data_IF_476937851614
#
_entry.id   IF_476937851614
#
_cell.length_a   1.000
_cell.length_b   1.000
_cell.length_c   1.000
_cell.angle_alpha   90.00
_cell.angle_beta   90.00
_cell.angle_gamma   90.00
#
_symmetry.space_group_name_H-M   'P 1'
#
loop_
_entity.id
_entity.type
_entity.pdbx_description
1 polymer ?
#
# COMPACT_ATOMS: atom_id res chain seq x y z
N UNK A 1 30.04 19.35 1.40
CA UNK A 1 29.22 18.52 2.16
C UNK A 1 27.61 18.94 1.49
N UNK A 2 27.20 17.98 0.18
CA UNK A 2 25.89 17.50 -0.08
C UNK A 2 25.06 16.64 0.12
N UNK A 3 24.20 17.42 1.61
CA UNK A 3 23.17 16.56 1.72
C UNK A 3 22.14 15.89 0.87
N UNK A 4 21.94 14.62 0.33
CA UNK A 4 21.14 14.36 -1.18
C UNK A 4 20.26 14.01 -0.07
N UNK A 5 19.54 14.15 -0.47
CA UNK A 5 17.80 14.15 -0.10
C UNK A 5 17.26 12.94 -0.81
N UNK A 6 17.40 12.17 -0.33
CA UNK A 6 17.44 10.49 -0.93
C UNK A 6 15.48 10.21 -0.60
N UNK A 7 14.97 11.33 -1.72
CA UNK A 7 13.30 10.98 -1.99
C UNK A 7 13.39 9.59 -2.67
N UNK A 8 12.76 8.50 -2.12
CA UNK A 8 12.57 7.58 -2.37
C UNK A 8 11.74 7.42 -3.37
N UNK A 9 12.21 7.28 -4.86
CA UNK A 9 11.38 7.10 -5.99
C UNK A 9 9.85 6.22 -6.00
N UNK A 10 9.66 5.36 -5.22
CA UNK A 10 8.35 4.58 -4.78
C UNK A 10 7.75 5.27 -3.96
N UNK A 11 8.06 6.17 -2.97
CA UNK A 11 7.20 6.96 -2.52
C UNK A 11 6.38 7.63 -3.46
N UNK A 12 7.26 8.89 -3.95
CA UNK A 12 6.84 9.64 -5.09
C UNK A 12 5.77 9.21 -6.05
N UNK A 13 6.15 7.64 -6.83
CA UNK A 13 5.50 7.06 -7.58
C UNK A 13 4.08 6.73 -7.17
N UNK A 14 4.43 6.38 -5.94
CA UNK A 14 3.12 5.95 -4.75
C UNK A 14 1.64 6.93 -4.52
N UNK A 15 2.41 8.13 -4.36
CA UNK A 15 1.48 9.59 -4.04
C UNK A 15 1.02 9.96 -5.38
N UNK A 16 1.89 9.61 -6.32
CA UNK A 16 1.08 9.99 -7.73
C UNK A 16 0.20 8.86 -8.03
N UNK A 17 0.40 7.63 -7.77
CA UNK A 17 -0.70 7.02 -7.97
C UNK A 17 -1.92 7.04 -7.38
N UNK A 18 -1.92 7.25 -5.62
CA UNK A 18 -3.09 7.65 -4.95
C UNK A 18 -4.02 8.71 -5.86
N UNK A 19 -2.82 10.40 -5.88
CA UNK A 19 -3.56 11.10 -6.86
C UNK A 19 -4.70 10.86 -7.80
N UNK A 20 -3.93 10.02 -8.87
CA UNK A 20 -4.13 9.77 -9.92
C UNK A 20 -5.81 9.01 -9.58
N UNK A 21 -5.78 7.48 -8.87
CA UNK A 21 -6.85 7.28 -8.55
C UNK A 21 -8.11 7.62 -8.09
N UNK A 22 -7.76 9.18 -6.78
CA UNK A 22 -8.66 9.59 -6.32
C UNK A 22 -9.20 10.68 -7.32
N UNK A 23 -8.39 10.93 -8.30
CA UNK A 23 -9.02 12.11 -9.30
C UNK A 23 -10.04 11.30 -10.23
N UNK A 24 -10.30 9.91 -10.51
CA UNK A 24 -10.87 9.72 -11.16
C UNK A 24 -12.03 9.13 -10.93
N UNK A 25 -13.02 10.13 -11.52
CA UNK A 25 -14.64 10.04 -11.22
C UNK A 25 -15.85 9.86 -12.50
N UNK A 26 -16.78 9.40 -12.02
CA UNK A 26 -17.54 9.57 -13.24
C UNK A 26 -17.71 8.57 -14.24
N UNK A 27 -16.61 7.99 -14.09
CA UNK A 27 -16.34 6.62 -15.23
C UNK A 27 -16.33 4.97 -14.66
N UNK A 28 -16.49 4.77 -15.27
CA UNK A 28 -16.23 3.16 -15.09
C UNK A 28 -15.14 2.89 -14.06
N UNK A 29 -15.40 2.19 -12.85
CA UNK A 29 -14.09 2.66 -12.14
C UNK A 29 -13.61 0.80 -11.72
N UNK A 30 -13.15 0.21 -11.88
CA UNK A 30 -12.80 -1.25 -11.45
C UNK A 30 -11.88 -1.86 -10.49
N UNK A 31 -11.82 -1.99 -9.15
CA UNK A 31 -10.90 -2.36 -8.06
C UNK A 31 -11.53 -3.88 -7.92
N UNK A 32 -9.74 -4.39 -8.48
CA UNK A 32 -9.88 -6.14 -7.99
C UNK A 32 -8.51 -5.56 -7.18
N UNK A 33 -9.15 -6.08 -5.84
CA UNK A 33 -7.67 -6.12 -4.50
C UNK A 33 -7.85 -7.54 -3.72
N UNK A 34 -6.67 -8.43 -3.81
CA UNK A 34 -6.54 -9.88 -3.42
C UNK A 34 -5.37 -9.98 -2.36
N UNK A 35 -5.74 -11.18 -1.45
CA UNK A 35 -4.68 -11.44 -0.72
C UNK A 35 -3.52 -11.98 -1.44
N UNK A 36 -2.24 -11.65 -1.49
CA UNK A 36 -1.28 -12.69 -1.97
C UNK A 36 -0.17 -13.08 -0.95
N UNK A 37 0.53 -14.04 -1.29
CA UNK A 37 1.35 -14.44 -0.35
C UNK A 37 2.84 -14.48 -0.80
N UNK A 38 4.07 -13.98 0.29
CA UNK A 38 5.25 -13.81 -0.20
C UNK A 38 5.97 -15.36 -0.33
N UNK A 39 5.22 -16.32 0.46
CA UNK A 39 6.21 -17.85 0.66
C UNK A 39 5.39 -18.91 0.29
N UNK A 40 6.15 -20.01 -0.41
CA UNK A 40 5.37 -21.34 -0.54
C UNK A 40 5.18 -21.45 0.73
N UNK A 41 3.70 -22.61 0.92
CA UNK A 41 3.00 -23.32 -0.10
C UNK A 41 2.10 -22.48 -0.52
N UNK A 42 1.87 -21.35 0.35
CA UNK A 42 0.28 -20.58 -0.53
C UNK A 42 0.48 -19.60 -1.43
N UNK A 43 1.53 -18.90 -1.67
CA UNK A 43 2.39 -18.13 -3.00
C UNK A 43 1.41 -18.94 -4.34
N UNK A 44 1.42 -20.40 -4.30
CA UNK A 44 1.15 -20.75 -5.45
C UNK A 44 -0.07 -21.03 -5.80
N UNK A 45 -1.08 -20.62 -4.92
CA UNK A 45 -2.74 -20.37 -4.99
C UNK A 45 -3.10 -19.06 -5.49
N UNK A 46 -2.14 -18.13 -5.32
CA UNK A 46 -2.01 -16.90 -5.73
C UNK A 46 -2.16 -16.41 -7.10
N UNK A 47 -2.35 -16.99 -8.39
CA UNK A 47 -2.39 -16.97 -9.64
C UNK A 47 -3.89 -17.51 -9.83
N UNK A 48 -4.30 -18.32 -9.17
CA UNK A 48 -5.26 -18.97 -9.47
C UNK A 48 -6.33 -17.98 -8.76
N UNK A 49 -6.13 -17.60 -7.85
CA UNK A 49 -6.97 -16.87 -7.03
C UNK A 49 -6.90 -15.28 -7.39
N UNK A 50 -5.96 -14.61 -7.74
CA UNK A 50 -6.30 -13.54 -8.83
C UNK A 50 -7.65 -13.72 -10.00
N UNK A 51 -6.37 -15.18 -10.77
CA UNK A 51 -7.74 -15.45 -12.37
C UNK A 51 -9.68 -15.57 -11.48
N UNK A 52 -9.18 -16.03 -10.50
CA UNK A 52 -10.73 -16.12 -10.42
C UNK A 52 -11.68 -14.55 -9.85
N UNK A 53 -10.58 -14.00 -9.00
CA UNK A 53 -11.14 -12.46 -8.86
C UNK A 53 -11.36 -11.70 -10.13
N UNK A 54 -10.43 -11.79 -11.25
CA UNK A 54 -10.90 -10.80 -12.70
C UNK A 54 -12.25 -11.76 -12.73
N UNK A 55 -12.38 -12.73 -12.51
CA UNK A 55 -13.87 -13.59 -13.28
C UNK A 55 -15.01 -13.24 -12.83
N UNK A 56 -14.67 -12.80 -11.13
CA UNK A 56 -16.00 -12.21 -10.50
C UNK A 56 -16.56 -10.81 -10.59
N UNK A 57 -15.15 -10.32 -10.98
CA UNK A 57 -15.00 -9.00 -11.72
C UNK A 57 -16.00 -8.27 -12.92
N UNK A 58 -15.76 -9.52 -14.08
CA UNK A 58 -16.83 -9.60 -14.89
C UNK A 58 -17.88 -10.31 -14.82
N UNK A 59 -18.21 -10.82 -13.92
CA UNK A 59 -19.84 -11.36 -13.69
C UNK A 59 -20.26 -9.98 -13.19
N UNK A 60 -19.77 -9.15 -11.94
CA UNK A 60 -20.34 -8.17 -11.65
C UNK A 60 -20.82 -6.66 -12.55
N UNK A 61 -19.25 -6.70 -13.60
CA UNK A 61 -19.60 -5.85 -14.81
C UNK A 61 -20.49 -6.11 -15.59
N UNK A 62 -20.89 -7.63 -15.72
CA UNK A 62 -21.91 -8.18 -16.97
C UNK A 62 -23.38 -7.59 -16.45
N UNK A 63 -23.49 -7.34 -14.81
CA UNK A 63 -25.05 -7.57 -14.51
C UNK A 63 -25.83 -6.38 -14.69
N UNK A 64 -24.44 -4.40 -15.06
CA UNK A 64 -24.37 -3.36 -15.04
C UNK A 64 -24.35 -2.95 -16.60
N UNK A 65 -23.45 -3.25 -17.41
CA UNK A 65 -22.88 -2.61 -18.51
C UNK A 65 -23.07 -3.63 -19.78
N UNK A 66 -22.81 -3.08 -20.83
CA UNK A 66 -23.08 -3.46 -22.22
C UNK A 66 -21.88 -4.52 -22.46
N UNK A 67 -22.01 -5.69 -23.23
CA UNK A 67 -20.48 -6.23 -23.10
C UNK A 67 -19.72 -5.89 -24.06
N UNK A 68 -19.88 -5.17 -25.59
CA UNK A 68 -18.45 -4.59 -25.50
C UNK A 68 -17.62 -3.45 -24.84
N UNK A 69 -18.58 -3.01 -23.59
CA UNK A 69 -17.83 -2.34 -22.43
C UNK A 69 -16.88 -3.32 -21.87
N UNK A 70 -17.78 -3.93 -21.08
CA UNK A 70 -17.31 -5.29 -20.24
C UNK A 70 -15.94 -5.82 -20.84
N UNK A 71 -15.93 -6.53 -22.02
CA UNK A 71 -15.10 -6.98 -22.50
C UNK A 71 -13.43 -6.55 -22.74
N UNK A 72 -13.70 -4.61 -23.00
CA UNK A 72 -12.81 -3.18 -23.23
C UNK A 72 -12.19 -3.77 -21.94
N UNK A 73 -12.53 -3.46 -20.38
CA UNK A 73 -12.17 -3.95 -19.11
C UNK A 73 -11.76 -5.33 -19.20
N UNK A 74 -12.25 -5.92 -19.40
CA UNK A 74 -11.78 -7.39 -19.14
C UNK A 74 -10.60 -7.65 -19.75
N UNK A 75 -9.93 -7.38 -21.28
CA UNK A 75 -8.76 -7.15 -21.64
C UNK A 75 -7.94 -6.72 -20.48
N UNK A 76 -8.28 -5.37 -20.32
CA UNK A 76 -7.38 -4.34 -19.63
C UNK A 76 -7.03 -5.59 -18.15
N UNK A 77 -7.80 -5.71 -17.23
CA UNK A 77 -7.36 -6.37 -16.61
C UNK A 77 -6.67 -8.03 -16.60
N UNK A 78 -6.90 -8.55 -18.00
CA UNK A 78 -5.97 -9.62 -18.03
C UNK A 78 -4.62 -9.36 -18.81
N UNK A 79 -4.54 -8.22 -19.43
CA UNK A 79 -3.28 -7.03 -19.69
C UNK A 79 -2.30 -7.18 -17.99
N UNK A 80 -3.09 -6.42 -17.19
CA UNK A 80 -2.52 -6.40 -15.89
C UNK A 80 -2.02 -7.85 -15.02
N UNK A 81 -2.68 -8.77 -15.49
CA UNK A 81 -2.80 -10.29 -14.90
C UNK A 81 -1.56 -10.70 -15.43
N UNK A 82 -1.06 -10.40 -16.82
CA UNK A 82 0.14 -11.27 -17.39
C UNK A 82 1.55 -10.61 -17.32
N UNK A 83 0.61 -9.03 -16.64
CA UNK A 83 2.67 -8.27 -15.84
C UNK A 83 2.74 -8.61 -14.77
N UNK A 84 1.91 -9.18 -13.95
CA UNK A 84 2.33 -9.96 -12.93
C UNK A 84 3.32 -10.66 -11.95
N UNK A 85 4.53 -10.49 -11.79
CA UNK A 85 5.17 -11.74 -11.05
C UNK A 85 4.80 -11.97 -9.74
N UNK A 86 4.37 -13.11 -9.77
CA UNK A 86 3.68 -13.95 -9.00
C UNK A 86 4.71 -15.15 -8.03
N UNK A 87 6.48 -14.59 -8.67
CA UNK A 87 7.49 -15.01 -7.90
C UNK A 87 8.01 -14.39 -7.01
N UNK A 88 7.53 -13.10 -6.52
CA UNK A 88 8.03 -11.62 -5.63
C UNK A 88 6.88 -11.10 -5.54
N UNK A 89 5.99 -11.75 -5.31
CA UNK A 89 4.68 -10.96 -4.50
C UNK A 89 4.63 -10.78 -2.92
N UNK A 90 4.35 -9.47 -2.76
CA UNK A 90 3.65 -9.16 -1.30
C UNK A 90 2.76 -9.78 -0.49
N UNK A 91 2.12 -9.38 0.46
CA UNK A 91 1.48 -10.00 1.63
C UNK A 91 -0.36 -9.51 0.66
N UNK A 92 -0.31 -8.74 -0.23
CA UNK A 92 -1.46 -7.91 -1.21
C UNK A 92 -1.15 -7.53 -2.61
N UNK A 93 -2.67 -7.54 -3.19
CA UNK A 93 -2.33 -7.24 -4.98
C UNK A 93 -3.55 -6.20 -5.08
N UNK A 94 -3.01 -5.17 -5.64
CA UNK A 94 -4.71 -3.83 -6.42
C UNK A 94 -4.11 -3.77 -7.95
N UNK A 95 -5.57 -4.42 -8.74
CA UNK A 95 -5.70 -4.12 -10.05
C UNK A 95 -6.66 -2.73 -9.90
N UNK A 96 -6.28 -2.10 -10.89
CA UNK A 96 -7.25 -0.64 -11.06
C UNK A 96 -7.22 -0.82 -12.34
N UNK A 97 -8.16 -0.22 -12.67
CA UNK A 97 -8.44 0.06 -14.50
C UNK A 97 -10.03 0.43 -14.18
N UNK A 98 -9.75 1.96 -15.22
CA UNK A 98 -10.91 2.43 -15.92
C UNK A 98 -10.75 2.83 -17.55
N UNK A 99 -11.52 3.86 -17.75
CA UNK A 99 -11.19 3.74 -19.40
C UNK A 99 -9.29 4.37 -19.27
N UNK A 100 -9.32 5.17 -18.66
CA UNK A 100 -7.93 6.55 -18.56
C UNK A 100 -6.81 5.87 -17.75
N UNK A 101 -7.22 4.59 -16.79
CA UNK A 101 -6.45 4.41 -16.15
C UNK A 101 -6.22 2.57 -15.79
N UNK A 102 -4.87 2.62 -16.06
CA UNK A 102 -4.65 0.48 -15.71
C UNK A 102 -3.31 0.62 -15.00
N UNK A 103 -3.58 0.44 -14.06
CA UNK A 103 -2.72 0.26 -12.50
C UNK A 103 -2.18 -0.84 -11.72
N UNK A 104 -1.34 -0.94 -11.23
CA UNK A 104 -0.99 -2.56 -10.65
C UNK A 104 -0.26 -1.31 -9.20
N UNK A 105 -0.42 -2.59 -8.50
CA UNK A 105 -0.08 -1.95 -6.61
C UNK A 105 -0.36 -3.15 -5.89
N UNK A 106 0.91 -3.37 -5.26
CA UNK A 106 1.16 -4.39 -4.30
C UNK A 106 0.88 -3.68 -3.24
N UNK A 107 0.60 -4.49 -1.86
CA UNK A 107 0.72 -4.50 -0.44
C UNK A 107 1.58 -4.81 0.09
N UNK A 108 2.21 -4.34 1.11
CA UNK A 108 3.46 -4.71 1.94
C UNK A 108 2.81 -5.53 3.30
N UNK A 109 1.35 -5.44 3.23
CA UNK A 109 0.52 -5.67 4.33
C UNK A 109 -0.44 -7.08 4.11
N UNK A 110 -1.37 -8.07 4.74
CA UNK A 110 -2.81 -8.67 4.20
C UNK A 110 -3.35 -7.82 3.65
N UNK A 111 -4.48 -7.92 2.96
CA UNK A 111 -5.51 -7.53 2.40
C UNK A 111 -6.69 -8.43 2.44
N UNK A 112 -7.85 -7.80 2.87
CA UNK A 112 -9.00 -8.86 2.22
C UNK A 112 -9.51 -8.46 0.66
N UNK A 113 -10.32 -9.77 0.28
CA UNK A 113 -10.59 -9.99 -0.88
C UNK A 113 -11.25 -8.99 -0.95
N UNK A 114 -11.72 -8.00 -2.44
CA UNK A 114 -12.45 -6.87 -2.38
C UNK A 114 -12.47 -6.76 -4.13
N UNK A 115 -14.13 -6.61 -4.37
CA UNK A 115 -14.01 -6.35 -5.85
C UNK A 115 -15.23 -5.40 -6.35
N UNK A 116 -14.88 -4.57 -7.08
CA UNK A 116 -15.93 -3.11 -6.63
C UNK A 116 -15.67 -2.86 -8.03
N UNK A 117 -16.91 -2.58 -8.10
CA UNK A 117 -17.64 -2.05 -9.77
C UNK A 117 -18.40 -0.87 -9.63
N UNK A 118 -17.44 0.22 -9.86
CA UNK A 118 -18.34 2.20 -9.62
C UNK A 118 -18.16 3.19 -9.85
N UNK A 119 -18.42 4.55 -9.56
CA UNK A 119 -17.78 5.31 -10.22
C UNK A 119 -16.58 5.83 -10.17
N UNK A 120 -16.01 5.38 -8.81
CA UNK A 120 -15.22 5.67 -8.25
C UNK A 120 -14.03 4.26 -7.47
N UNK A 121 -12.59 4.58 -7.89
CA UNK A 121 -12.10 3.55 -6.96
C UNK A 121 -12.17 2.87 -5.64
N UNK A 122 -11.69 1.64 -5.44
CA UNK A 122 -11.71 1.40 -3.94
C UNK A 122 -10.25 2.03 -3.25
N UNK A 123 -9.85 2.96 -2.36
CA UNK A 123 -8.56 3.11 -2.61
C UNK A 123 -8.30 2.97 -1.27
N UNK A 124 -8.83 2.15 -0.43
CA UNK A 124 -8.13 2.86 0.76
C UNK A 124 -6.87 2.07 1.16
N UNK A 125 -6.93 0.84 0.70
CA UNK A 125 -5.73 0.28 0.73
C UNK A 125 -5.41 1.05 0.31
N UNK A 126 -4.71 1.25 -0.52
CA UNK A 126 -3.88 2.37 -1.24
C UNK A 126 -3.21 3.53 -0.51
N UNK A 127 -4.18 4.25 0.25
CA UNK A 127 -4.21 5.16 0.89
C UNK A 127 -3.28 4.47 2.45
N UNK A 128 -3.41 3.57 3.05
CA UNK A 128 -2.94 3.04 3.85
C UNK A 128 -1.65 2.43 3.98
N UNK A 129 -1.41 1.83 2.58
CA UNK A 129 0.30 1.60 1.75
C UNK A 129 0.85 3.18 1.90
N UNK A 130 0.32 4.62 1.34
CA UNK A 130 0.87 5.51 1.40
C UNK A 130 1.22 5.85 2.99
N UNK A 131 0.52 5.69 3.94
CA UNK A 131 1.16 5.58 5.60
C UNK A 131 1.96 4.74 5.94
N UNK A 132 1.74 3.99 5.37
CA UNK A 132 2.62 2.25 6.49
C UNK A 132 4.08 2.86 6.39
N UNK A 133 4.71 3.05 5.48
CA UNK A 133 5.78 3.52 5.54
C UNK A 133 6.65 4.79 6.61
N UNK A 134 5.64 5.39 6.95
CA UNK A 134 5.83 6.69 8.04
C UNK A 134 6.61 6.41 8.89
N UNK A 135 8.22 7.31 8.91
CA UNK A 135 8.77 7.17 10.54
C UNK A 135 8.19 7.23 11.76
N UNK A 136 8.23 6.79 12.38
CA UNK A 136 7.72 7.21 13.97
C UNK A 136 9.18 7.32 14.84
N UNK A 137 8.90 7.93 16.14
CA UNK A 137 9.52 7.93 16.96
C UNK A 137 9.54 7.34 18.25
N UNK A 138 10.23 6.49 19.04
CA UNK A 138 9.44 6.16 20.29
C UNK A 138 10.94 6.79 21.57
N UNK A 139 10.20 8.02 21.83
CA UNK A 139 11.02 8.64 23.38
C UNK A 139 10.90 7.64 24.60
N UNK A 140 11.87 6.76 24.92
CA UNK A 140 11.99 6.09 26.27
C UNK A 140 12.74 6.91 27.57
N UNK A 141 11.66 7.20 28.44
CA UNK A 141 12.28 8.46 29.88
C UNK A 141 12.38 7.19 30.98
N UNK A 142 13.21 7.55 31.74
CA UNK A 142 13.59 6.60 32.44
C UNK A 142 14.46 7.33 33.75
N UNK A 143 14.30 6.99 35.04
CA UNK A 143 14.97 8.05 36.27
C UNK A 143 16.53 8.03 35.87
N UNK A 144 17.14 7.76 34.86
CA UNK A 144 18.23 7.82 34.23
C UNK A 144 18.58 8.10 33.07
N UNK A 145 17.93 8.81 32.49
CA UNK A 145 17.78 10.13 31.21
C UNK A 145 16.59 9.45 30.65
N UNK A 146 17.04 9.90 28.99
CA UNK A 146 15.83 9.64 28.18
C UNK A 146 16.63 9.10 26.90
N UNK A 147 15.94 8.62 25.83
CA UNK A 147 16.68 7.76 24.80
C UNK A 147 15.48 7.92 23.58
N UNK A 148 15.96 8.66 22.45
CA UNK A 148 15.13 8.36 21.28
C UNK A 148 15.72 7.53 20.49
N UNK A 149 14.33 6.90 19.95
CA UNK A 149 14.82 6.05 19.02
C UNK A 149 13.64 5.98 17.66
N UNK A 150 14.77 6.21 16.56
CA UNK A 150 13.62 6.49 15.49
C UNK A 150 13.49 4.73 14.99
N UNK A 151 12.55 4.56 14.46
CA UNK A 151 11.53 3.69 13.53
C UNK A 151 11.51 3.97 12.38
N UNK A 152 11.59 2.95 11.99
CA UNK A 152 10.32 2.87 10.14
C UNK A 152 10.45 1.56 9.92
N UNK A 153 9.09 1.48 9.59
CA UNK A 153 8.61 -0.43 9.44
C UNK A 153 9.22 -0.52 8.19
N UNK A 154 9.73 -1.77 8.33
CA UNK A 154 10.26 -1.96 6.96
C UNK A 154 9.50 -2.98 6.63
N UNK A 155 9.87 -3.73 5.22
CA UNK A 155 9.09 -4.45 4.47
C UNK A 155 8.66 -5.48 4.85
N UNK A 156 9.92 -5.91 5.22
CA UNK A 156 9.84 -7.20 6.38
C UNK A 156 8.68 -7.71 7.69
N UNK A 157 8.68 -6.44 7.54
CA UNK A 157 7.85 -6.24 8.93
C UNK A 157 8.45 -6.37 10.25
N UNK A 158 9.95 -5.83 10.09
CA UNK A 158 11.00 -5.78 10.92
C UNK A 158 11.34 -4.11 11.49
N UNK A 159 11.64 -3.68 12.65
CA UNK A 159 11.31 -2.52 13.06
C UNK A 159 12.86 -2.25 13.07
N UNK A 160 14.02 -1.25 12.70
CA UNK A 160 15.03 -1.19 12.69
C UNK A 160 14.68 0.36 13.48
N UNK A 161 15.37 0.10 14.73
CA UNK A 161 15.63 1.20 15.58
C UNK A 161 17.24 1.69 15.87
N UNK A 162 17.55 2.76 15.55
CA UNK A 162 18.74 3.41 15.55
C UNK A 162 18.40 4.55 16.77
N UNK A 163 19.41 4.28 17.83
CA UNK A 163 19.78 4.84 18.68
C UNK A 163 20.20 5.78 18.96
N UNK A 164 19.72 7.39 18.88
CA UNK A 164 20.75 8.35 19.24
C UNK A 164 20.64 8.40 21.01
N UNK A 165 21.71 8.46 21.57
CA UNK A 165 22.06 9.13 22.98
C UNK A 165 21.74 9.98 23.22
N UNK A 166 20.47 10.82 24.31
CA UNK A 166 20.67 12.29 24.43
C UNK A 166 21.49 12.45 25.83
N UNK A 167 22.46 12.72 25.50
CA UNK A 167 23.20 12.70 27.16
C UNK A 167 21.92 13.56 28.21
N UNK A 168 22.35 12.94 29.50
CA UNK A 168 21.81 13.80 30.45
C UNK A 168 22.30 15.47 30.66
N UNK A 169 21.39 16.29 30.07
CA UNK A 169 21.68 17.76 30.78
C UNK A 169 21.10 17.29 32.19
N UNK A 170 22.16 17.85 33.28
CA UNK A 170 21.85 17.86 34.34
C UNK A 170 20.72 18.82 34.89
N UNK A 171 19.40 19.00 34.62
CA UNK A 171 18.51 20.32 35.25
C UNK A 171 18.16 19.55 36.76
N UNK A 172 18.78 20.38 37.52
CA UNK A 172 18.43 20.75 38.80
C UNK A 172 16.81 21.26 38.69
N UNK A 173 15.74 20.05 39.44
CA UNK A 173 14.61 20.29 39.72
C UNK A 173 13.32 21.29 38.66
N UNK A 174 12.61 19.88 38.60
CA UNK A 174 11.31 20.50 38.14
C UNK A 174 11.32 19.29 36.92
N UNK A 175 9.36 18.74 37.59
CA UNK A 175 8.90 18.16 36.55
C UNK A 175 7.92 18.78 35.37
N UNK A 176 8.36 18.32 34.26
CA UNK A 176 7.69 19.10 33.58
C UNK A 176 7.72 17.37 31.84
N UNK A 177 6.35 17.39 31.56
CA UNK A 177 6.13 16.53 30.78
C UNK A 177 6.03 17.02 29.92
N UNK A 178 6.54 17.01 28.23
CA UNK A 178 6.39 17.80 27.18
C UNK A 178 5.89 16.58 26.30
N UNK A 179 4.54 16.90 25.81
CA UNK A 179 4.03 15.91 24.47
C UNK A 179 4.30 16.80 23.20
N UNK A 180 5.30 16.43 22.30
CA UNK A 180 5.30 16.86 20.94
C UNK A 180 4.45 16.12 19.96
N UNK A 181 3.77 16.71 19.19
CA UNK A 181 2.49 16.29 18.28
C UNK A 181 3.15 16.34 16.59
#
# INVERSE_FOLDING_TARGET
MTTGTWIDDTLFTLQKSVKTLRNEKGNICVSVIVPTHRTSPDRRTDQLNTKKAIEKAERLMNTKYPADIVSSFTNRLHELFLQIDFAHNEDGLGLFVSSNIQLQVSFPFPVKEKIVVGDSFEIRDVLYKENFSDPYYVLLLTEQGARLFYGRRSRDNTLYCNTQGIAPQQTTGGQHAFFLQ
#
